data_IF_574359320501
#
_entry.id   IF_574359320501
#
_cell.length_a   1.000
_cell.length_b   1.000
_cell.length_c   1.000
_cell.angle_alpha   90.00
_cell.angle_beta   90.00
_cell.angle_gamma   90.00
#
_symmetry.space_group_name_H-M   'P 1'
#
loop_
_entity.id
_entity.type
_entity.pdbx_description
1 polymer ?
#
# COMPACT_ATOMS: atom_id res chain seq x y z
N UNK A 1 3.25 3.23 -1.24
CA UNK A 1 1.54 3.23 -1.99
C UNK A 1 1.06 4.34 -2.54
N UNK A 2 1.47 5.44 -1.26
CA UNK A 2 1.04 6.40 -1.58
C UNK A 2 1.38 7.37 -3.18
N UNK A 3 2.41 7.54 -3.43
CA UNK A 3 2.73 8.16 -4.32
C UNK A 3 2.35 7.36 -5.95
N UNK A 4 2.74 6.21 -5.58
CA UNK A 4 1.91 5.09 -7.10
C UNK A 4 0.47 5.43 -6.80
N UNK A 5 -0.02 5.70 -6.09
CA UNK A 5 -1.47 6.22 -6.34
C UNK A 5 -1.91 7.42 -7.49
N UNK A 6 -1.12 8.40 -6.34
CA UNK A 6 -1.18 9.57 -7.14
C UNK A 6 -0.58 9.61 -8.63
N UNK A 7 0.67 9.00 -9.26
CA UNK A 7 0.95 9.06 -10.27
C UNK A 7 -0.41 7.92 -11.23
N UNK A 8 -0.74 6.96 -10.94
CA UNK A 8 -2.23 6.30 -11.40
C UNK A 8 -3.08 7.02 -11.66
N UNK A 9 -3.54 7.73 -10.83
CA UNK A 9 -4.85 8.98 -10.93
C UNK A 9 -4.14 10.49 -11.35
N UNK A 10 -2.63 10.53 -11.71
CA UNK A 10 -1.89 11.07 -12.97
C UNK A 10 -2.32 10.80 -14.25
N UNK A 11 -2.02 9.48 -14.45
CA UNK A 11 -1.85 8.37 -15.50
C UNK A 11 -3.58 8.68 -16.13
N UNK A 12 -4.54 8.41 -15.45
CA UNK A 12 -5.87 8.43 -15.45
C UNK A 12 -6.20 9.84 -16.49
N UNK A 13 -5.88 10.66 -15.71
CA UNK A 13 -5.95 12.33 -16.04
C UNK A 13 -5.12 12.59 -17.38
N UNK A 14 -4.54 11.91 -17.97
CA UNK A 14 -3.71 11.95 -18.61
C UNK A 14 -4.41 11.05 -19.67
N UNK A 15 -4.49 9.83 -19.53
CA UNK A 15 -5.58 9.06 -20.59
C UNK A 15 -6.75 9.45 -20.93
N UNK A 16 -7.52 10.42 -20.25
CA UNK A 16 -8.86 10.29 -20.42
C UNK A 16 -8.80 11.80 -22.04
N UNK A 17 -7.44 12.90 -21.71
CA UNK A 17 -7.51 13.54 -22.04
C UNK A 17 -7.14 13.63 -23.71
N UNK A 18 -6.41 11.89 -23.62
CA UNK A 18 -5.95 11.53 -24.78
C UNK A 18 -7.08 10.82 -25.63
N UNK A 19 -7.48 10.17 -25.21
CA UNK A 19 -8.62 9.03 -25.36
C UNK A 19 -9.96 9.64 -25.85
N UNK A 20 -10.11 10.63 -25.21
CA UNK A 20 -11.99 11.31 -25.65
C UNK A 20 -13.31 10.93 -26.10
N UNK A 21 -13.33 9.24 -25.65
CA UNK A 21 -14.48 8.90 -25.89
C UNK A 21 -15.46 9.31 -25.23
N UNK A 22 -16.46 9.67 -26.30
CA UNK A 22 -17.32 9.50 -25.39
C UNK A 22 -18.81 8.89 -24.73
N UNK A 23 -19.49 9.49 -24.33
CA UNK A 23 -20.17 8.57 -23.25
C UNK A 23 -21.21 9.38 -23.13
N UNK A 24 -22.59 8.33 -22.45
CA UNK A 24 -23.72 8.96 -22.26
C UNK A 24 -24.55 10.61 -22.17
N UNK A 25 -23.38 10.76 -20.73
CA UNK A 25 -23.34 11.96 -19.75
C UNK A 25 -22.59 12.68 -20.11
N UNK A 26 -21.14 12.38 -20.08
CA UNK A 26 -19.94 13.34 -20.08
C UNK A 26 -18.68 12.15 -20.31
N UNK A 27 -17.54 13.09 -20.67
CA UNK A 27 -16.44 12.18 -21.23
C UNK A 27 -15.78 11.40 -20.32
N UNK A 28 -14.62 10.66 -20.97
CA UNK A 28 -13.30 10.04 -20.36
C UNK A 28 -13.14 8.75 -19.86
N UNK A 29 -13.04 7.86 -20.67
CA UNK A 29 -12.29 6.45 -20.36
C UNK A 29 -10.71 6.54 -20.01
N UNK A 30 -10.38 5.77 -19.23
CA UNK A 30 -10.73 4.77 -18.12
C UNK A 30 -11.67 5.05 -17.18
N UNK A 31 -12.84 4.14 -16.26
CA UNK A 31 -12.94 4.31 -15.18
C UNK A 31 -12.32 4.57 -14.38
N UNK A 32 -12.17 6.29 -13.31
CA UNK A 32 -11.03 6.44 -12.34
C UNK A 32 -11.13 5.65 -11.41
N UNK A 33 -12.75 4.95 -10.74
CA UNK A 33 -13.12 4.15 -9.84
C UNK A 33 -12.32 2.97 -9.72
N UNK A 34 -12.35 2.46 -11.20
CA UNK A 34 -12.07 1.06 -11.26
C UNK A 34 -10.34 0.86 -11.51
N UNK A 35 -9.70 1.55 -11.75
CA UNK A 35 -8.59 2.46 -12.02
C UNK A 35 -7.84 1.98 -10.58
N UNK A 36 -8.41 3.23 -9.87
CA UNK A 36 -8.32 3.64 -8.89
C UNK A 36 -7.80 2.01 -8.20
N UNK A 37 -8.86 1.62 -7.53
CA UNK A 37 -9.10 0.37 -6.59
C UNK A 37 -8.56 -1.05 -7.09
N UNK A 38 -8.29 -1.39 -8.77
CA UNK A 38 -7.46 -2.43 -9.45
C UNK A 38 -6.12 -2.14 -8.69
N UNK A 39 -5.65 -0.60 -8.93
CA UNK A 39 -4.29 -0.44 -8.50
C UNK A 39 -3.90 -0.24 -6.97
N UNK A 40 -4.90 -0.06 -6.07
CA UNK A 40 -4.59 -0.18 -4.89
C UNK A 40 -4.99 -1.56 -4.14
N UNK A 41 -5.66 -2.50 -4.96
CA UNK A 41 -5.78 -3.83 -4.58
C UNK A 41 -4.91 -4.50 -5.04
N UNK A 42 -4.26 -4.56 -6.05
CA UNK A 42 -3.04 -5.30 -6.63
C UNK A 42 -1.45 -4.63 -5.97
N UNK A 43 -1.51 -3.39 -5.82
CA UNK A 43 -0.57 -2.90 -4.86
C UNK A 43 0.16 -3.44 -3.35
N UNK A 44 -1.57 -3.78 -2.87
CA UNK A 44 -1.17 -4.26 -1.31
C UNK A 44 -1.24 -6.05 -1.69
N UNK A 45 -1.85 -6.41 -2.50
CA UNK A 45 -1.86 -7.89 -2.70
C UNK A 45 -0.07 -8.70 -2.99
N UNK A 46 0.25 -7.55 -3.86
CA UNK A 46 2.05 -7.67 -4.38
C UNK A 46 2.74 -7.48 -3.09
N UNK A 47 2.25 -5.97 -2.02
CA UNK A 47 3.20 -6.01 -0.73
C UNK A 47 3.06 -6.95 -0.15
N UNK A 48 2.35 -7.75 0.70
CA UNK A 48 2.01 -8.48 1.40
C UNK A 48 2.08 -9.77 1.43
N UNK A 49 2.23 -10.18 -0.11
CA UNK A 49 3.01 -11.45 -0.60
C UNK A 49 4.42 -11.75 -0.91
N UNK A 50 4.61 -10.42 -1.34
CA UNK A 50 6.26 -10.91 -1.51
C UNK A 50 7.11 -9.63 -1.36
N UNK A 51 6.40 -8.30 -0.65
CA UNK A 51 7.84 -7.43 -0.17
C UNK A 51 7.60 -7.41 1.38
N UNK A 52 6.63 -7.67 2.34
CA UNK A 52 6.38 -7.55 3.20
C UNK A 52 7.00 -8.89 3.67
N UNK A 53 8.43 -8.69 4.73
CA UNK A 53 8.66 -9.53 5.41
C UNK A 53 8.97 -9.11 6.96
N UNK A 54 7.85 -9.51 7.82
CA UNK A 54 7.81 -8.86 9.11
C UNK A 54 9.12 -9.87 9.98
N UNK A 55 9.88 -9.24 10.56
CA UNK A 55 10.76 -10.59 12.22
C UNK A 55 9.85 -10.61 12.97
N UNK A 56 9.91 -11.78 13.67
CA UNK A 56 9.27 -12.59 15.08
C UNK A 56 9.79 -10.89 15.90
N UNK A 57 9.21 -10.64 16.79
CA UNK A 57 9.49 -9.82 17.95
C UNK A 57 9.06 -10.68 18.94
N UNK A 58 9.97 -10.46 20.29
CA UNK A 58 9.64 -11.13 21.35
C UNK A 58 8.03 -10.52 21.72
N UNK A 59 7.64 -9.69 21.44
CA UNK A 59 5.74 -8.96 21.55
C UNK A 59 4.59 -9.52 20.93
N UNK A 60 5.42 -9.83 19.54
CA UNK A 60 4.37 -9.71 18.20
C UNK A 60 5.08 -11.20 17.06
N UNK A 61 3.63 -11.70 16.90
CA UNK A 61 3.81 -12.82 16.09
C UNK A 61 3.63 -12.51 15.01
N UNK A 62 4.22 -12.23 13.95
CA UNK A 62 3.42 -11.36 12.61
C UNK A 62 2.77 -12.29 11.30
N UNK A 63 1.54 -11.38 11.17
CA UNK A 63 0.63 -12.21 10.09
C UNK A 63 1.52 -13.00 9.38
N UNK A 64 0.42 -14.35 9.30
CA UNK A 64 1.40 -15.48 8.97
C UNK A 64 0.84 -15.25 7.23
N UNK A 65 1.54 -15.94 6.37
CA UNK A 65 1.32 -16.14 5.32
C UNK A 65 0.24 -16.17 4.40
N UNK A 66 -0.48 -17.22 5.38
CA UNK A 66 -1.96 -17.63 5.46
C UNK A 66 -2.70 -16.50 5.21
N UNK A 67 -2.73 -15.99 6.37
CA UNK A 67 -3.25 -14.85 6.62
C UNK A 67 -3.79 -13.33 5.60
N UNK A 68 -2.13 -12.89 5.23
CA UNK A 68 -2.11 -11.72 4.28
C UNK A 68 -2.54 -12.33 2.52
N UNK A 69 -2.38 -13.55 2.57
CA UNK A 69 -3.37 -14.34 1.18
C UNK A 69 -4.51 -14.16 1.56
N UNK A 70 -5.07 -14.64 2.73
CA UNK A 70 -7.00 -13.69 2.74
C UNK A 70 -7.39 -12.09 2.66
N UNK A 71 -6.25 -11.59 3.30
CA UNK A 71 -6.23 -10.18 2.81
C UNK A 71 -6.10 -9.70 1.63
N UNK A 72 -5.09 -10.13 1.09
CA UNK A 72 -4.85 -10.03 -0.46
C UNK A 72 -6.33 -10.59 -1.09
N UNK A 73 -6.90 -11.84 -0.83
CA UNK A 73 -7.89 -11.98 -1.59
C UNK A 73 -8.96 -10.84 -1.67
N UNK A 74 -9.53 -10.15 -0.02
CA UNK A 74 -10.02 -9.40 0.60
C UNK A 74 -10.37 -8.32 -0.28
N UNK A 75 -9.12 -7.45 -0.21
CA UNK A 75 -8.49 -6.71 -0.94
C UNK A 75 -9.17 -6.60 -2.52
N UNK A 76 -8.82 -7.44 -3.17
CA UNK A 76 -9.03 -7.55 -4.74
C UNK A 76 -10.76 -8.05 -5.04
N UNK A 77 -11.28 -9.19 -3.58
CA UNK A 77 -12.87 -8.75 -4.03
C UNK A 77 -13.25 -7.40 -3.56
N UNK A 78 -13.13 -6.52 -2.75
CA UNK A 78 -13.18 -5.27 -2.47
C UNK A 78 -13.14 -4.26 -3.94
N UNK A 79 -12.06 -4.67 -4.67
CA UNK A 79 -11.95 -3.77 -5.88
C UNK A 79 -13.13 -4.40 -7.20
N UNK A 80 -13.25 -5.51 -6.97
CA UNK A 80 -13.91 -6.17 -7.60
C UNK A 80 -15.79 -5.31 -7.64
N UNK A 81 -16.10 -5.93 -6.82
CA UNK A 81 -17.41 -4.46 -5.56
C UNK A 81 -17.46 -3.40 -6.21
N UNK A 82 -16.50 -2.47 -5.92
CA UNK A 82 -16.18 -1.22 -6.48
C UNK A 82 -16.52 -1.18 -8.12
N UNK A 83 -15.89 -2.40 -9.03
CA UNK A 83 -15.75 -2.47 -10.05
C UNK A 83 -17.25 -2.33 -10.65
N UNK A 84 -17.77 -3.46 -10.10
CA UNK A 84 -19.27 -3.73 -10.36
C UNK A 84 -20.46 -2.74 -9.94
N UNK A 85 -19.93 -2.03 -8.95
CA UNK A 85 -21.04 -0.62 -8.46
C UNK A 85 -21.32 -0.19 -9.82
N UNK A 86 -20.44 0.27 -10.38
CA UNK A 86 -19.78 1.27 -11.56
C UNK A 86 -20.80 0.97 -12.75
N UNK A 87 -20.97 -0.10 -12.93
CA UNK A 87 -21.91 -0.93 -14.01
C UNK A 87 -23.53 -0.68 -13.38
N UNK A 88 -23.88 -1.52 -12.64
CA UNK A 88 -24.86 -1.15 -11.69
C UNK A 88 -25.78 0.05 -11.64
N UNK A 89 -24.97 0.65 -11.17
CA UNK A 89 -25.47 2.38 -10.63
C UNK A 89 -25.73 2.82 -12.31
N UNK A 90 -24.80 2.41 -13.52
CA UNK A 90 -25.12 3.17 -14.93
C UNK A 90 -24.10 4.18 -15.00
N UNK A 91 -23.22 4.33 -14.14
CA UNK A 91 -22.14 5.37 -14.65
C UNK A 91 -21.39 4.93 -15.59
N UNK A 92 -20.61 3.43 -15.74
CA UNK A 92 -19.89 3.30 -16.86
C UNK A 92 -20.35 2.11 -17.39
N UNK A 93 -20.33 1.98 -18.65
CA UNK A 93 -20.18 0.61 -19.07
C UNK A 93 -18.76 -0.45 -19.11
N UNK A 94 -19.42 -1.75 -19.21
CA UNK A 94 -18.28 -2.83 -18.89
C UNK A 94 -17.31 -2.72 -19.53
N UNK A 95 -16.93 -2.23 -20.80
CA UNK A 95 -15.82 -2.16 -21.58
C UNK A 95 -14.30 -1.22 -20.52
N UNK A 96 -15.40 0.03 -20.41
CA UNK A 96 -14.91 1.30 -19.49
C UNK A 96 -14.19 1.00 -18.17
N UNK A 97 -14.68 -0.24 -17.47
CA UNK A 97 -14.27 -0.70 -16.31
C UNK A 97 -13.32 -1.85 -16.30
N UNK A 98 -13.01 -2.81 -17.34
CA UNK A 98 -12.85 -3.97 -18.09
C UNK A 98 -11.03 -2.95 -18.30
N UNK A 99 -11.43 -1.93 -18.81
CA UNK A 99 -9.83 -1.09 -19.25
C UNK A 99 -9.69 -0.34 -18.13
N UNK A 100 -10.17 0.29 -17.16
CA UNK A 100 -10.23 1.21 -15.82
C UNK A 100 -9.23 -0.07 -14.97
N UNK A 101 -9.74 -1.51 -15.05
CA UNK A 101 -9.09 -1.95 -14.19
C UNK A 101 -7.85 -2.87 -14.63
N UNK A 102 -7.77 -3.46 -15.92
CA UNK A 102 -6.82 -3.66 -16.68
C UNK A 102 -5.44 -2.35 -16.53
N UNK A 103 -5.64 -1.09 -16.93
CA UNK A 103 -4.66 -0.26 -16.90
C UNK A 103 -4.11 -0.23 -15.54
N UNK A 104 -4.72 -0.18 -14.81
CA UNK A 104 -4.72 0.09 -13.10
C UNK A 104 -3.81 -1.59 -12.62
N UNK A 105 -3.68 -2.44 -13.04
CA UNK A 105 -3.09 -3.33 -13.13
C UNK A 105 -2.19 -3.67 -13.28
N UNK A 106 -2.10 -3.26 -14.40
CA UNK A 106 -0.54 -3.10 -15.44
C UNK A 106 0.57 -2.08 -14.93
N UNK A 107 -0.02 -0.74 -14.28
CA UNK A 107 0.56 -0.14 -13.68
C UNK A 107 0.91 -0.67 -12.07
N UNK A 108 -0.02 -1.17 -11.63
CA UNK A 108 0.57 -1.63 -10.25
C UNK A 108 1.70 -2.55 -10.54
N UNK A 109 1.56 -3.31 -11.69
CA UNK A 109 2.84 -4.28 -11.90
C UNK A 109 4.19 -3.56 -11.84
N UNK A 110 3.91 -2.67 -12.53
CA UNK A 110 5.12 -1.75 -13.57
C UNK A 110 6.02 -0.62 -12.43
N UNK A 111 4.51 -0.42 -11.75
CA UNK A 111 5.46 0.47 -10.37
C UNK A 111 5.85 -0.25 -8.98
N UNK A 112 5.26 -1.58 -9.12
CA UNK A 112 5.66 -2.66 -8.76
C UNK A 112 7.27 -3.02 -8.65
N UNK A 113 7.55 -2.92 -9.96
CA UNK A 113 8.78 -3.49 -10.48
C UNK A 113 9.57 -2.82 -10.19
N UNK A 114 8.84 -1.12 -11.04
CA UNK A 114 10.20 0.27 -10.37
C UNK A 114 10.89 0.21 -8.78
N UNK A 115 9.78 0.35 -7.84
CA UNK A 115 9.80 0.25 -6.69
C UNK A 115 11.16 -0.78 -5.92
N UNK A 116 10.82 -1.99 -6.71
CA UNK A 116 11.39 -3.23 -6.75
C UNK A 116 13.41 -2.14 -7.04
N UNK A 117 13.39 -2.07 -8.18
CA UNK A 117 14.81 -1.67 -8.45
C UNK A 117 15.07 -0.82 -8.11
N UNK A 118 14.57 0.45 -7.93
CA UNK A 118 15.17 1.80 -6.78
C UNK A 118 15.71 0.69 -5.51
N UNK A 119 14.88 0.36 -4.58
CA UNK A 119 15.14 -0.34 -3.62
C UNK A 119 16.77 -1.49 -3.62
N UNK A 120 16.30 -2.03 -5.01
CA UNK A 120 17.80 -2.91 -5.09
C UNK A 120 19.08 -2.08 -5.44
N UNK A 121 18.89 -1.10 -5.63
CA UNK A 121 20.05 0.10 -6.41
C UNK A 121 20.25 0.73 -5.35
N UNK A 122 19.99 0.65 -4.26
CA UNK A 122 19.98 1.22 -3.09
C UNK A 122 18.95 2.93 -3.05
N UNK A 123 18.73 3.32 -4.13
CA UNK A 123 18.25 4.78 -4.09
C UNK A 123 17.39 5.47 -3.23
N UNK A 124 17.00 4.19 -2.62
CA UNK A 124 16.23 4.34 -1.16
C UNK A 124 16.58 4.54 0.10
N UNK A 125 18.28 4.14 -0.16
CA UNK A 125 19.18 4.59 1.32
C UNK A 125 19.47 5.79 1.06
N UNK A 126 20.31 6.20 0.03
CA UNK A 126 20.78 7.06 -0.39
C UNK A 126 19.72 8.51 0.03
N UNK A 127 18.12 8.77 -0.48
CA UNK A 127 17.75 9.02 -0.33
C UNK A 127 17.25 9.41 1.47
N UNK A 128 17.50 8.21 2.17
CA UNK A 128 16.85 8.23 3.67
C UNK A 128 17.79 9.03 4.50
N UNK A 129 19.18 9.18 3.40
CA UNK A 129 20.61 9.57 3.85
C UNK A 129 20.61 11.11 3.74
N UNK A 130 19.68 11.46 3.04
CA UNK A 130 19.63 13.41 3.09
C UNK A 130 19.69 13.91 4.23
N UNK A 131 19.97 15.33 4.29
CA UNK A 131 19.30 15.94 5.20
C UNK A 131 18.08 16.05 5.45
N UNK A 132 17.22 16.54 4.74
CA UNK A 132 16.02 16.59 4.76
C UNK A 132 15.17 16.00 5.27
N UNK A 133 15.34 14.52 4.63
CA UNK A 133 14.54 13.28 5.35
C UNK A 133 15.10 12.66 6.54
N UNK A 134 16.52 13.22 6.92
CA UNK A 134 16.68 12.44 8.48
C UNK A 134 16.07 13.73 8.84
N UNK A 135 16.06 14.84 8.87
CA UNK A 135 15.31 16.23 9.65
C UNK A 135 14.20 15.79 9.85
N UNK A 136 13.38 15.57 8.83
CA UNK A 136 11.90 14.83 8.96
C UNK A 136 11.66 13.67 9.30
N UNK A 137 12.52 13.18 10.16
CA UNK A 137 12.42 11.65 10.64
C UNK A 137 11.92 10.10 9.97
N UNK A 138 12.39 10.55 8.57
CA UNK A 138 11.38 9.66 7.38
C UNK A 138 11.90 8.28 7.96
N UNK A 139 11.55 7.18 7.85
CA UNK A 139 11.77 6.13 8.08
C UNK A 139 10.79 4.77 7.40
N UNK A 140 12.13 3.78 6.54
CA UNK A 140 11.10 2.88 6.12
C UNK A 140 11.11 1.43 7.18
N UNK A 141 10.27 1.89 7.46
CA UNK A 141 9.35 0.26 8.50
C UNK A 141 8.63 -0.61 8.03
N UNK A 142 7.56 -0.06 6.84
CA UNK A 142 6.64 -1.02 6.53
C UNK A 142 7.08 -2.14 5.97
N UNK A 143 8.08 -2.57 5.76
CA UNK A 143 8.62 -3.66 5.40
C UNK A 143 8.79 -4.98 6.52
N UNK A 144 9.32 -4.47 7.56
CA UNK A 144 9.49 -4.98 9.21
C UNK A 144 8.86 -5.28 9.72
N UNK A 145 8.89 -4.03 10.12
CA UNK A 145 7.85 -3.58 11.27
C UNK A 145 6.33 -3.70 10.85
N UNK A 146 5.50 -4.10 11.60
CA UNK A 146 4.04 -4.01 11.21
C UNK A 146 3.28 -2.93 12.47
N UNK A 147 2.50 -2.20 11.69
CA UNK A 147 2.06 -0.61 12.32
C UNK A 147 1.89 -0.87 13.26
N UNK A 148 1.20 -1.96 13.67
CA UNK A 148 0.71 -2.01 15.28
C UNK A 148 2.31 -2.53 16.42
N UNK A 149 3.10 -2.96 15.94
CA UNK A 149 4.24 -3.26 16.98
C UNK A 149 5.28 -2.11 16.45
N UNK A 150 4.95 -0.97 16.06
CA UNK A 150 5.55 0.22 15.69
C UNK A 150 6.07 1.09 17.20
N UNK A 151 7.12 0.77 17.99
CA UNK A 151 6.80 1.38 19.79
C UNK A 151 6.24 0.64 20.34
N UNK A 152 5.53 -0.50 20.46
CA UNK A 152 4.93 -1.20 21.57
C UNK A 152 6.06 -1.98 22.45
N UNK A 153 6.92 -2.76 22.02
CA UNK A 153 8.08 -3.51 21.82
C UNK A 153 9.10 -2.56 22.75
N UNK A 154 9.01 -1.33 22.72
CA UNK A 154 10.03 -0.43 23.17
C UNK A 154 9.16 0.19 24.29
N UNK A 155 7.49 0.33 24.38
CA UNK A 155 6.94 1.29 25.24
C UNK A 155 7.56 -0.03 26.62
N UNK A 156 7.16 -1.43 26.20
CA UNK A 156 6.80 -2.79 26.99
C UNK A 156 8.02 -2.83 27.56
N UNK A 157 9.37 -2.41 27.02
CA UNK A 157 10.72 -3.02 27.48
C UNK A 157 10.74 -1.47 28.39
N UNK A 158 10.50 -0.39 28.27
CA UNK A 158 10.88 0.65 29.24
C UNK A 158 9.47 0.80 30.40
N UNK A 159 8.39 -0.11 30.70
CA UNK A 159 7.87 -0.46 31.47
C UNK A 159 8.52 -1.62 32.16
N UNK A 160 8.49 -2.69 32.02
CA UNK A 160 10.00 -3.72 32.25
C UNK A 160 10.65 -3.12 33.15
N UNK A 161 11.28 -2.02 32.87
CA UNK A 161 12.38 -1.92 33.26
C UNK A 161 11.99 -0.96 34.82
N UNK A 162 11.65 0.09 34.36
CA UNK A 162 10.66 1.10 35.35
C UNK A 162 10.18 0.00 36.50
N UNK A 163 9.01 -1.24 36.45
CA UNK A 163 9.23 -2.14 37.89
C UNK A 163 10.29 -2.60 38.30
N UNK A 164 11.41 -2.81 37.60
CA UNK A 164 12.27 -3.79 38.12
C UNK A 164 12.74 -2.88 38.82
N UNK A 165 13.09 -1.37 38.53
CA UNK A 165 14.14 -0.34 39.36
C UNK A 165 13.00 0.02 40.35
N UNK A 166 11.70 -0.45 40.00
CA UNK A 166 11.14 0.47 41.59
C UNK A 166 10.81 -1.06 42.65
N UNK A 167 10.54 -2.00 42.04
CA UNK A 167 11.29 -3.30 42.69
C UNK A 167 12.66 -3.42 43.71
N UNK A 168 13.58 -3.05 43.26
CA UNK A 168 15.10 -2.87 43.35
C UNK A 168 14.94 -1.87 44.87
N UNK A 169 13.96 -0.65 44.62
CA UNK A 169 14.34 0.38 45.19
C UNK A 169 13.69 0.33 46.80
N UNK A 170 12.20 -0.74 46.22
CA UNK A 170 11.68 -1.42 47.48
C UNK A 170 12.41 -2.17 48.73
N UNK A 171 13.30 -3.14 47.88
CA UNK A 171 14.22 -3.86 48.73
C UNK A 171 15.42 -3.77 49.60
N UNK A 172 15.31 -2.38 49.06
CA UNK A 172 16.93 -1.73 50.06
C UNK A 172 16.05 -0.75 51.25
#
# INVERSE_FOLDING_TARGET
>A
MFAGQMTCEALNWVLKRYIKEERPKRYGMPSSHAQFVSFFSVTLALFLIFRHVPHPTETHTPFSLGGRIVLSLLALLGAAAVAVSRIYLSYHTPKQVIVGCAAGAIFALAWFAFTTYLRRAGWIEWALDTWLLRVLRVRDLVIQEDLVDSGWARWEDRRKRQLFQTQTKKAR
#
